data_IF_806675916382
#
_entry.id   IF_806675916382
#
_cell.length_a   1.000
_cell.length_b   1.000
_cell.length_c   1.000
_cell.angle_alpha   90.00
_cell.angle_beta   90.00
_cell.angle_gamma   90.00
#
_symmetry.space_group_name_H-M   'P 1'
#
loop_
_entity.id
_entity.type
_entity.pdbx_description
1 polymer ?
#
# COMPACT_ATOMS: atom_id res chain seq x y z
N UNK A 1 1.58 24.09 -19.04
CA UNK A 1 2.21 22.84 -19.83
C UNK A 1 1.94 21.61 -19.28
N UNK A 2 1.15 20.66 -19.61
CA UNK A 2 1.12 19.35 -18.83
C UNK A 2 2.42 18.56 -18.87
N UNK A 3 2.99 18.28 -17.59
CA UNK A 3 4.05 17.72 -16.90
C UNK A 3 4.30 16.21 -17.51
N UNK A 4 3.37 15.69 -18.10
CA UNK A 4 3.39 14.43 -18.81
C UNK A 4 4.05 14.58 -20.36
N UNK A 5 3.55 15.99 -20.97
CA UNK A 5 4.07 16.17 -22.07
C UNK A 5 5.65 16.62 -21.92
N UNK A 6 5.79 17.46 -20.99
CA UNK A 6 7.70 18.00 -20.81
C UNK A 6 8.31 16.58 -20.21
N UNK A 7 7.68 15.47 -19.54
CA UNK A 7 8.36 14.83 -19.57
C UNK A 7 8.42 13.86 -21.02
N UNK A 8 7.41 13.58 -21.19
CA UNK A 8 7.98 12.53 -22.81
C UNK A 8 8.51 13.38 -23.82
N UNK A 9 8.42 14.77 -23.85
CA UNK A 9 9.42 15.59 -24.43
C UNK A 9 10.88 16.00 -24.11
N UNK A 10 11.01 15.59 -23.41
CA UNK A 10 12.71 15.47 -22.83
C UNK A 10 13.71 13.73 -22.97
N UNK A 11 12.51 12.61 -23.04
CA UNK A 11 12.58 11.46 -23.19
C UNK A 11 13.12 11.40 -24.71
N UNK A 12 12.44 12.28 -25.18
CA UNK A 12 12.29 12.05 -26.72
C UNK A 12 13.42 13.19 -27.49
N UNK A 13 13.76 14.13 -26.81
CA UNK A 13 14.70 15.14 -27.20
C UNK A 13 15.90 14.83 -26.44
N UNK A 14 16.44 14.24 -25.43
CA UNK A 14 17.52 13.93 -24.96
C UNK A 14 18.16 12.23 -25.25
N UNK A 15 16.51 11.68 -26.21
CA UNK A 15 17.03 10.24 -26.98
C UNK A 15 17.63 9.33 -25.79
N UNK A 16 16.41 9.46 -24.45
CA UNK A 16 16.43 8.44 -23.57
C UNK A 16 15.68 7.36 -24.30
N UNK A 17 17.48 6.30 -24.62
CA UNK A 17 17.09 4.44 -24.72
C UNK A 17 15.70 4.11 -23.55
N UNK A 18 16.60 4.17 -22.45
CA UNK A 18 15.39 3.59 -21.39
C UNK A 18 15.35 4.56 -20.22
N UNK A 19 13.97 4.72 -19.44
CA UNK A 19 13.97 5.38 -18.21
C UNK A 19 14.20 4.27 -17.23
N UNK A 20 14.52 4.13 -16.20
CA UNK A 20 15.23 3.37 -15.57
C UNK A 20 14.73 3.20 -14.01
N UNK A 21 14.41 2.22 -13.15
CA UNK A 21 14.16 2.73 -11.74
C UNK A 21 15.83 2.82 -10.79
N UNK A 22 16.10 3.75 -10.11
CA UNK A 22 17.69 3.51 -9.45
C UNK A 22 16.67 3.40 -7.99
N UNK A 23 18.27 2.34 -6.95
CA UNK A 23 17.90 2.72 -5.37
C UNK A 23 17.59 3.86 -4.81
N UNK A 24 16.85 4.24 -4.27
CA UNK A 24 16.83 4.91 -3.09
C UNK A 24 16.21 4.72 -1.60
N UNK A 25 16.79 5.32 -0.72
CA UNK A 25 16.72 5.05 0.56
C UNK A 25 15.10 6.50 0.79
N UNK A 26 15.19 7.56 -0.09
CA UNK A 26 14.09 8.19 0.44
C UNK A 26 12.51 7.97 -0.50
N UNK A 27 12.48 6.99 -0.88
CA UNK A 27 11.59 6.21 -1.56
C UNK A 27 11.14 4.87 -0.83
N UNK A 28 9.39 5.56 -0.64
CA UNK A 28 9.00 4.20 0.46
C UNK A 28 8.70 2.67 -0.61
N UNK A 29 9.29 3.23 -1.46
CA UNK A 29 8.92 1.68 -2.72
C UNK A 29 10.86 1.53 -3.19
N UNK A 30 11.45 2.13 -2.58
CA UNK A 30 13.13 1.65 -2.52
C UNK A 30 13.88 1.84 -3.82
N UNK A 31 12.87 2.56 -4.90
CA UNK A 31 13.23 2.64 -5.90
C UNK A 31 12.79 4.18 -6.52
N UNK A 32 13.67 5.06 -7.43
CA UNK A 32 13.19 6.13 -7.95
C UNK A 32 13.43 6.39 -9.09
N UNK A 33 12.98 7.23 -10.38
CA UNK A 33 12.86 7.38 -11.41
C UNK A 33 13.22 8.93 -11.88
N UNK A 34 14.62 8.98 -12.23
CA UNK A 34 15.58 10.56 -11.65
C UNK A 34 14.93 10.96 -13.39
N UNK A 35 14.90 10.25 -14.64
CA UNK A 35 14.50 10.45 -15.37
C UNK A 35 13.38 11.34 -15.55
N UNK A 36 12.30 11.06 -14.78
CA UNK A 36 10.73 11.47 -14.67
C UNK A 36 10.75 12.42 -13.42
N UNK A 37 11.71 13.10 -13.17
CA UNK A 37 11.63 14.67 -12.03
C UNK A 37 10.43 15.69 -12.82
N UNK A 38 10.50 15.91 -14.27
CA UNK A 38 9.45 16.46 -14.66
C UNK A 38 7.89 16.24 -14.70
N UNK A 39 7.73 15.25 -14.20
CA UNK A 39 6.37 14.39 -13.35
C UNK A 39 6.30 15.41 -12.35
N UNK A 40 7.56 15.36 -11.12
CA UNK A 40 7.28 16.21 -10.06
C UNK A 40 6.62 15.77 -8.96
N UNK A 41 6.42 14.68 -9.11
CA UNK A 41 6.29 13.41 -8.19
C UNK A 41 6.77 13.44 -6.50
N UNK A 42 6.07 13.16 -5.52
CA UNK A 42 6.95 12.74 -4.52
C UNK A 42 7.59 11.85 -4.47
N UNK A 43 9.01 11.29 -3.99
CA UNK A 43 9.66 10.25 -3.98
C UNK A 43 8.89 8.94 -3.79
N UNK A 44 8.81 7.97 -4.50
CA UNK A 44 7.77 6.46 -4.57
C UNK A 44 6.71 6.51 -5.20
N UNK A 45 6.21 7.89 -5.89
CA UNK A 45 4.96 8.01 -6.11
C UNK A 45 5.00 8.12 -7.97
N UNK A 46 6.78 8.35 -8.12
CA UNK A 46 7.23 8.22 -9.93
C UNK A 46 6.83 7.22 -10.63
N UNK A 47 6.66 6.14 -9.53
CA UNK A 47 6.54 4.38 -10.29
C UNK A 47 4.56 4.29 -10.59
N UNK A 48 4.00 5.24 -10.31
CA UNK A 48 2.67 5.11 -10.35
C UNK A 48 2.06 6.33 -11.43
N UNK A 49 2.82 7.03 -11.88
CA UNK A 49 2.56 8.15 -12.92
C UNK A 49 3.40 7.67 -14.05
N UNK A 50 4.31 6.87 -13.91
CA UNK A 50 4.99 5.89 -15.35
C UNK A 50 4.01 4.89 -15.72
N UNK A 51 3.69 3.92 -14.27
CA UNK A 51 2.54 3.04 -15.05
C UNK A 51 1.53 3.28 -15.58
N UNK A 52 0.73 4.84 -15.34
CA UNK A 52 -0.07 5.55 -16.21
C UNK A 52 0.17 6.04 -17.20
N UNK A 53 0.94 6.58 -17.67
CA UNK A 53 1.72 6.76 -19.35
C UNK A 53 1.61 5.67 -19.67
N UNK A 54 1.95 3.88 -19.30
CA UNK A 54 2.22 2.83 -19.49
C UNK A 54 0.45 2.38 -20.37
N UNK A 55 -0.05 2.39 -19.07
CA UNK A 55 -1.33 2.14 -19.54
C UNK A 55 -2.00 2.58 -20.18
N UNK A 56 -2.08 4.23 -20.56
CA UNK A 56 -2.26 4.93 -21.99
C UNK A 56 -1.42 4.58 -23.11
N UNK A 57 -0.56 3.90 -23.59
CA UNK A 57 0.24 3.30 -24.06
C UNK A 57 1.44 4.30 -24.59
N UNK A 58 1.78 5.33 -23.97
CA UNK A 58 2.92 6.37 -24.49
C UNK A 58 4.20 6.20 -23.83
N UNK A 59 4.46 4.89 -22.83
CA UNK A 59 5.24 4.63 -22.82
C UNK A 59 5.00 2.82 -22.68
N UNK A 60 6.63 2.07 -22.89
CA UNK A 60 5.91 0.43 -23.00
C UNK A 60 7.14 -0.19 -21.52
N UNK A 61 6.07 -0.63 -21.34
CA UNK A 61 6.86 -1.45 -19.65
C UNK A 61 7.87 -2.42 -20.26
N UNK A 62 9.25 -2.40 -19.52
CA UNK A 62 10.03 -3.29 -19.87
C UNK A 62 10.30 -3.96 -18.37
N UNK A 63 10.45 -5.17 -17.75
CA UNK A 63 10.83 -5.39 -16.95
C UNK A 63 12.04 -5.42 -16.29
N UNK A 64 12.17 -4.88 -14.95
CA UNK A 64 13.59 -4.59 -14.37
C UNK A 64 13.50 -5.71 -13.13
N UNK A 65 12.75 -5.62 -12.28
CA UNK A 65 13.09 -6.44 -11.06
C UNK A 65 11.43 -6.48 -10.50
N UNK A 66 11.57 -7.27 -9.20
CA UNK A 66 10.37 -7.10 -7.98
C UNK A 66 10.81 -6.86 -6.78
N UNK A 67 9.92 -5.97 -5.98
CA UNK A 67 10.22 -5.54 -4.49
C UNK A 67 9.27 -5.90 -3.61
N UNK A 68 9.46 -6.70 -2.50
CA UNK A 68 8.87 -7.01 -1.37
C UNK A 68 8.34 -5.69 -0.88
N UNK A 69 7.19 -5.07 -0.15
CA UNK A 69 6.20 -3.96 0.36
C UNK A 69 5.68 -4.51 1.42
N UNK A 70 5.71 -3.60 2.63
CA UNK A 70 4.54 -3.98 3.77
C UNK A 70 3.21 -3.97 3.20
N UNK A 71 2.28 -5.03 3.61
CA UNK A 71 0.99 -4.60 3.50
C UNK A 71 0.55 -3.65 4.31
N UNK A 72 0.88 -3.32 5.47
CA UNK A 72 0.14 -1.93 5.89
C UNK A 72 0.14 -0.59 5.71
N UNK A 73 1.57 -0.26 5.30
CA UNK A 73 2.29 1.06 4.98
C UNK A 73 2.78 1.15 3.72
N UNK A 74 2.84 -0.24 2.93
CA UNK A 74 3.68 0.11 1.46
C UNK A 74 5.21 0.45 1.79
N UNK A 75 5.99 0.15 2.46
CA UNK A 75 8.08 0.48 2.59
C UNK A 75 8.19 -0.13 2.84
N UNK A 76 9.63 -0.30 1.70
CA UNK A 76 10.79 -1.76 1.77
C UNK A 76 11.26 -1.81 3.07
N UNK A 77 11.02 -1.36 3.81
CA UNK A 77 12.41 -1.36 5.07
C UNK A 77 11.46 -2.53 6.23
N UNK A 78 11.86 -3.81 5.56
CA UNK A 78 11.65 -4.82 6.09
C UNK A 78 12.80 -5.76 6.43
N UNK A 79 12.47 -5.99 7.78
CA UNK A 79 14.11 -6.90 8.71
C UNK A 79 13.02 -8.22 8.24
N UNK A 80 13.86 -9.51 7.64
CA UNK A 80 13.59 -10.86 7.40
C UNK A 80 13.97 -11.49 8.91
N UNK A 81 13.22 -12.03 9.59
CA UNK A 81 13.62 -12.76 10.74
C UNK A 81 12.93 -14.50 10.58
N UNK A 82 14.28 -15.50 11.66
CA UNK A 82 13.78 -16.50 11.02
C UNK A 82 12.84 -16.61 12.86
N UNK A 83 12.08 -17.03 12.76
CA UNK A 83 10.81 -17.30 13.99
C UNK A 83 10.59 -18.80 14.31
N UNK A 84 10.67 -18.99 15.71
CA UNK A 84 9.99 -20.53 16.22
C UNK A 84 8.62 -20.36 15.54
N UNK A 85 8.61 -21.74 15.44
CA UNK A 85 7.18 -22.04 14.86
C UNK A 85 5.91 -22.72 15.83
N UNK A 86 6.75 -22.62 17.01
CA UNK A 86 5.62 -22.95 18.33
C UNK A 86 5.38 -21.77 19.39
N UNK A 87 6.44 -20.63 18.93
CA UNK A 87 5.89 -19.64 19.71
C UNK A 87 5.86 -17.85 19.19
N UNK A 88 6.90 -17.73 18.10
CA UNK A 88 6.89 -16.82 16.99
C UNK A 88 8.12 -16.02 17.81
N UNK A 89 8.84 -16.28 18.50
CA UNK A 89 9.69 -15.66 19.09
C UNK A 89 11.36 -16.02 17.94
N UNK A 90 11.90 -14.53 17.71
CA UNK A 90 13.14 -14.30 17.00
C UNK A 90 14.27 -15.03 17.66
N UNK A 91 14.00 -15.16 19.36
CA UNK A 91 14.93 -15.49 19.39
C UNK A 91 15.74 -16.70 19.72
N UNK A 92 16.45 -17.40 18.57
CA UNK A 92 16.35 -18.43 17.90
C UNK A 92 18.10 -19.04 17.47
N UNK A 93 18.72 -19.83 18.07
CA UNK A 93 19.98 -20.33 17.82
C UNK A 93 19.87 -21.54 17.17
N UNK A 94 21.32 -21.66 16.52
CA UNK A 94 21.57 -22.68 15.82
C UNK A 94 21.65 -23.81 16.57
N UNK A 95 22.15 -24.58 16.82
CA UNK A 95 22.16 -26.33 17.72
C UNK A 95 22.64 -27.59 16.90
N UNK A 96 23.79 -28.08 17.13
CA UNK A 96 24.37 -29.35 16.79
C UNK A 96 23.19 -30.29 17.62
N UNK A 97 22.31 -31.35 17.04
CA UNK A 97 21.78 -32.89 17.38
C UNK A 97 22.99 -33.59 16.92
N UNK A 98 22.68 -34.74 17.38
CA UNK A 98 23.62 -36.09 17.77
C UNK A 98 22.25 -36.87 17.56
N UNK A 99 22.04 -38.08 16.41
CA UNK A 99 21.62 -39.10 16.64
C UNK A 99 22.27 -40.18 17.12
N UNK A 100 21.93 -41.02 17.77
CA UNK A 100 22.49 -42.07 18.06
C UNK A 100 21.64 -43.88 17.60
N UNK A 101 22.69 -43.97 16.51
CA UNK A 101 21.92 -44.63 15.90
C UNK A 101 21.41 -46.51 16.22
N UNK A 102 22.50 -46.38 17.34
CA UNK A 102 22.11 -47.69 18.26
C UNK A 102 21.03 -47.63 19.24
N UNK A 103 20.35 -46.71 19.84
CA UNK A 103 19.77 -46.58 20.71
C UNK A 103 18.93 -45.41 20.56
N UNK A 104 18.60 -44.40 19.39
CA UNK A 104 17.48 -43.98 18.89
C UNK A 104 17.79 -42.92 19.66
N UNK A 105 18.65 -42.13 20.34
CA UNK A 105 18.15 -41.46 21.18
C UNK A 105 18.86 -39.92 20.37
N UNK A 106 18.27 -38.81 20.05
CA UNK A 106 18.41 -37.63 19.53
C UNK A 106 18.29 -36.74 20.49
N UNK A 107 19.71 -35.65 20.81
CA UNK A 107 19.80 -34.63 21.86
C UNK A 107 20.45 -33.67 21.24
N UNK A 108 21.08 -32.24 21.86
CA UNK A 108 22.35 -31.32 21.55
C UNK A 108 23.38 -32.08 21.84
N UNK A 109 24.12 -32.28 20.62
CA UNK A 109 25.94 -32.28 20.94
C UNK A 109 26.36 -32.04 22.19
N UNK A 110 25.80 -30.79 23.26
CA UNK A 110 26.59 -30.72 24.81
C UNK A 110 25.96 -31.61 25.38
N UNK A 111 24.98 -32.55 25.27
CA UNK A 111 24.80 -34.05 26.07
C UNK A 111 25.82 -34.95 26.05
N UNK A 112 26.21 -35.12 24.40
CA UNK A 112 27.30 -35.97 24.56
C UNK A 112 28.64 -35.79 24.75
N UNK A 113 28.91 -34.61 24.90
CA UNK A 113 30.38 -33.99 25.42
C UNK A 113 30.88 -34.66 26.29
N UNK A 114 32.06 -35.25 26.51
CA UNK A 114 32.73 -35.46 27.89
C UNK A 114 34.14 -34.97 27.39
N UNK A 115 34.66 -34.19 27.68
CA UNK A 115 35.72 -33.76 27.39
C UNK A 115 36.41 -33.73 25.89
N UNK A 116 36.64 -35.15 25.63
CA UNK A 116 37.33 -34.83 24.36
C UNK A 116 36.50 -36.24 23.50
N UNK A 117 35.91 -36.65 24.22
CA UNK A 117 34.97 -37.76 23.81
C UNK A 117 33.82 -37.69 23.84
N UNK A 118 32.49 -37.85 22.36
CA UNK A 118 31.29 -38.16 22.44
C UNK A 118 30.73 -39.42 23.19
N UNK A 119 29.72 -39.21 24.14
CA UNK A 119 29.39 -40.26 24.39
C UNK A 119 27.78 -40.22 24.73
N UNK A 120 26.84 -41.70 24.78
CA UNK A 120 25.69 -41.38 24.34
C UNK A 120 24.93 -41.06 26.11
N UNK A 121 24.12 -40.15 26.19
CA UNK A 121 23.60 -39.80 27.56
C UNK A 121 22.57 -41.24 27.88
N UNK A 122 22.07 -41.70 26.86
CA UNK A 122 21.02 -42.80 27.09
C UNK A 122 20.90 -43.95 27.45
N UNK A 123 22.66 -44.62 27.12
CA UNK A 123 23.24 -45.43 26.92
C UNK A 123 24.95 -45.97 27.15
N UNK A 124 25.44 -44.88 27.64
CA UNK A 124 27.00 -44.59 28.36
C UNK A 124 27.76 -45.30 27.02
N UNK A 125 27.19 -45.56 25.83
CA UNK A 125 27.96 -45.99 24.74
C UNK A 125 29.29 -44.60 23.97
N UNK A 126 30.23 -44.73 24.07
CA UNK A 126 30.95 -44.07 23.48
C UNK A 126 31.09 -43.93 21.85
N UNK A 127 30.66 -42.33 20.88
CA UNK A 127 30.33 -42.68 19.85
C UNK A 127 31.43 -42.41 19.22
N UNK A 128 31.76 -43.07 18.18
CA UNK A 128 33.17 -42.82 17.74
C UNK A 128 33.55 -42.35 15.45
N UNK A 129 32.48 -43.04 15.04
CA UNK A 129 32.47 -42.73 13.57
C UNK A 129 31.11 -42.34 13.40
N UNK A 130 31.19 -41.28 12.54
CA UNK A 130 30.10 -40.58 11.95
C UNK A 130 28.91 -41.83 10.91
N UNK A 131 27.76 -41.64 11.05
CA UNK A 131 27.51 -42.57 10.23
C UNK A 131 27.39 -44.07 10.38
N UNK A 132 28.27 -44.49 11.28
CA UNK A 132 28.26 -45.69 11.71
C UNK A 132 27.53 -45.85 13.41
N UNK A 133 27.90 -45.34 14.20
CA UNK A 133 27.73 -44.99 15.81
C UNK A 133 26.44 -43.57 15.67
N UNK A 134 26.71 -42.59 15.25
CA UNK A 134 26.06 -41.70 14.96
C UNK A 134 25.71 -40.69 13.88
N UNK A 135 24.60 -40.08 13.93
CA UNK A 135 24.33 -38.66 12.34
C UNK A 135 24.45 -37.38 13.38
N UNK A 136 24.67 -36.66 12.72
CA UNK A 136 24.55 -35.07 12.89
C UNK A 136 23.57 -34.65 12.22
N UNK A 137 22.30 -34.04 11.91
CA UNK A 137 21.21 -33.47 10.90
C UNK A 137 21.64 -32.24 10.63
N UNK A 138 21.79 -31.74 9.32
CA UNK A 138 22.27 -30.54 9.19
C UNK A 138 22.49 -28.84 9.40
N UNK A 139 20.95 -28.84 10.06
CA UNK A 139 20.39 -27.55 10.77
C UNK A 139 19.52 -27.95 11.36
N UNK A 140 19.87 -27.98 13.34
CA UNK A 140 18.69 -27.49 14.19
C UNK A 140 18.68 -26.58 14.60
N UNK A 141 17.42 -25.80 14.95
CA UNK A 141 17.59 -25.08 15.87
C UNK A 141 16.59 -25.00 16.94
N UNK A 142 17.11 -23.83 18.11
CA UNK A 142 16.37 -24.00 19.28
C UNK A 142 16.49 -22.68 20.01
N UNK A 143 14.51 -22.69 20.28
CA UNK A 143 13.91 -20.99 20.69
C UNK A 143 14.39 -20.89 22.25
N UNK A 144 14.94 -20.25 22.85
CA UNK A 144 15.73 -19.69 24.03
C UNK A 144 14.18 -19.24 24.57
N UNK A 145 13.31 -18.76 24.18
CA UNK A 145 11.85 -18.43 24.71
C UNK A 145 10.92 -19.57 25.31
N UNK A 146 10.87 -20.24 23.84
CA UNK A 146 9.75 -21.45 24.60
C UNK A 146 11.22 -23.00 24.96
N UNK A 147 12.36 -23.37 24.51
CA UNK A 147 12.94 -24.14 24.52
C UNK A 147 12.52 -25.30 23.61
N UNK A 148 11.59 -25.27 22.53
CA UNK A 148 11.65 -25.94 21.30
C UNK A 148 12.28 -25.94 20.21
N UNK A 149 12.49 -27.77 19.65
CA UNK A 149 13.60 -27.94 18.95
C UNK A 149 12.94 -28.00 17.36
N UNK A 150 13.39 -27.50 16.59
CA UNK A 150 12.87 -27.40 15.23
C UNK A 150 13.40 -27.44 13.73
N UNK A 151 13.52 -27.96 12.96
CA UNK A 151 14.58 -28.05 11.75
C UNK A 151 14.33 -26.90 10.97
N UNK A 152 13.12 -26.43 10.59
CA UNK A 152 12.57 -24.86 9.72
C UNK A 152 12.08 -24.46 10.94
N UNK A 153 12.98 -22.98 10.97
CA UNK A 153 11.87 -21.87 11.27
C UNK A 153 10.77 -21.23 10.34
N UNK A 154 9.98 -20.66 10.92
CA UNK A 154 9.08 -19.78 9.93
C UNK A 154 10.13 -18.85 9.51
N UNK A 155 9.86 -18.01 8.23
CA UNK A 155 10.23 -16.37 8.10
C UNK A 155 9.07 -15.49 8.13
N UNK A 156 9.59 -14.68 9.36
CA UNK A 156 8.69 -13.46 9.53
C UNK A 156 9.23 -11.85 8.86
N UNK A 157 8.33 -11.33 8.49
CA UNK A 157 8.89 -9.69 8.11
C UNK A 157 8.66 -8.95 9.24
N UNK A 158 9.31 -7.99 9.69
CA UNK A 158 9.19 -6.80 10.41
C UNK A 158 9.28 -5.32 9.46
N UNK A 159 8.29 -4.53 9.23
CA UNK A 159 8.34 -3.43 8.60
C UNK A 159 9.36 -2.97 9.83
N UNK A 160 10.26 -1.99 9.61
CA UNK A 160 10.89 -0.78 10.32
C UNK A 160 10.09 0.75 10.28
N UNK A 161 9.16 0.73 9.30
CA UNK A 161 8.62 1.51 9.48
C UNK A 161 7.87 2.36 10.52
N UNK A 162 6.53 1.11 10.14
CA UNK A 162 5.30 1.21 11.09
C UNK A 162 5.33 -0.17 12.22
N UNK A 163 6.35 -0.94 12.27
CA UNK A 163 6.39 -2.22 13.31
C UNK A 163 5.20 -3.13 13.03
N UNK A 164 5.06 -3.59 12.07
CA UNK A 164 3.68 -4.40 11.63
C UNK A 164 4.63 -5.65 11.25
N UNK A 165 3.95 -6.93 11.89
CA UNK A 165 4.81 -7.88 11.69
C UNK A 165 3.70 -8.90 10.55
N UNK A 166 4.71 -9.13 9.38
CA UNK A 166 4.00 -10.34 8.58
C UNK A 166 4.75 -11.66 8.12
N UNK A 167 3.94 -12.56 7.80
CA UNK A 167 4.58 -13.77 7.37
C UNK A 167 4.86 -13.34 5.54
N UNK A 168 6.08 -13.88 5.51
CA UNK A 168 6.78 -13.31 4.57
C UNK A 168 5.59 -13.67 2.90
N UNK A 169 4.91 -14.38 2.72
CA UNK A 169 4.55 -14.78 1.94
C UNK A 169 3.23 -13.82 1.82
N UNK A 170 2.83 -13.45 2.55
CA UNK A 170 1.99 -12.45 2.98
C UNK A 170 2.22 -10.86 2.63
N UNK A 171 3.63 -10.77 2.23
CA UNK A 171 4.17 -9.45 1.45
C UNK A 171 3.35 -9.23 0.44
N UNK A 172 3.44 -7.06 -0.09
CA UNK A 172 2.82 -7.44 -1.15
C UNK A 172 4.26 -7.12 -1.97
N UNK A 173 4.05 -7.55 -3.17
CA UNK A 173 4.91 -8.05 -4.37
C UNK A 173 5.00 -6.81 -5.66
N UNK A 174 5.65 -6.21 -5.56
CA UNK A 174 5.46 -4.38 -6.78
C UNK A 174 6.33 -4.60 -7.44
N UNK A 175 6.04 -4.88 -8.85
CA UNK A 175 6.95 -5.20 -10.21
C UNK A 175 7.39 -3.77 -10.79
N UNK A 176 9.08 -3.27 -10.61
CA UNK A 176 9.18 -2.67 -11.19
C UNK A 176 9.85 -2.65 -12.50
N UNK A 177 9.50 -1.56 -13.51
CA UNK A 177 9.51 -1.84 -14.70
C UNK A 177 10.57 -0.46 -15.18
N UNK A 178 11.08 -1.13 -16.27
CA UNK A 178 11.75 0.19 -16.85
C UNK A 178 11.01 0.61 -18.39
N UNK A 179 10.91 1.55 -18.86
CA UNK A 179 9.90 2.30 -20.04
C UNK A 179 11.15 2.62 -20.76
N UNK A 180 10.17 2.42 -22.48
CA UNK A 180 10.61 2.91 -23.31
C UNK A 180 9.63 3.95 -23.58
N UNK A 181 9.30 5.15 -24.71
CA UNK A 181 8.66 6.00 -25.42
C UNK A 181 8.38 5.42 -26.75
N UNK A 182 6.87 5.45 -26.52
CA UNK A 182 6.51 4.54 -27.53
C UNK A 182 6.20 5.29 -29.29
N UNK A 183 5.66 4.65 -30.20
CA UNK A 183 5.44 5.73 -31.12
C UNK A 183 3.88 6.44 -30.51
N UNK A 184 3.32 6.25 -30.30
CA UNK A 184 1.79 6.91 -29.82
C UNK A 184 2.66 8.23 -29.01
N UNK A 185 3.72 7.94 -27.79
CA UNK A 185 4.15 8.83 -26.60
C UNK A 185 4.93 9.74 -27.79
N UNK A 186 5.75 9.59 -29.09
CA UNK A 186 6.08 10.00 -29.38
C UNK A 186 5.18 11.04 -30.68
N UNK A 187 4.44 10.76 -30.84
CA UNK A 187 2.66 11.56 -31.67
C UNK A 187 2.51 12.18 -30.92
N UNK A 188 2.09 12.34 -29.26
CA UNK A 188 1.81 12.96 -28.50
C UNK A 188 3.12 13.87 -27.71
N UNK A 189 4.05 14.00 -28.17
CA UNK A 189 4.48 14.99 -28.19
C UNK A 189 4.67 15.98 -29.45
N UNK A 190 4.78 15.52 -30.42
CA UNK A 190 4.41 16.36 -32.16
C UNK A 190 3.37 16.93 -31.49
N UNK A 191 2.69 16.67 -31.02
CA UNK A 191 0.98 17.25 -30.92
C UNK A 191 0.77 18.28 -30.18
N UNK A 192 1.90 17.86 -28.81
CA UNK A 192 1.68 19.10 -27.42
C UNK A 192 0.51 18.64 -27.08
N UNK A 193 -0.05 17.14 -27.10
CA UNK A 193 -1.66 16.94 -26.33
C UNK A 193 -0.97 16.11 -26.19
N UNK A 194 -1.47 15.10 -24.68
CA UNK A 194 -1.88 13.56 -24.74
C UNK A 194 -3.19 13.43 -24.96
N UNK A 195 -3.34 12.80 -26.11
CA UNK A 195 -4.87 12.33 -26.02
C UNK A 195 -5.52 11.15 -25.10
N UNK A 196 -5.55 11.15 -23.83
CA UNK A 196 -5.29 10.46 -22.69
C UNK A 196 -7.21 9.93 -22.27
N UNK A 197 -7.74 8.72 -23.01
CA UNK A 197 -9.30 8.85 -22.66
C UNK A 197 -9.28 8.98 -21.52
N UNK A 198 -8.63 8.79 -20.50
CA UNK A 198 -8.94 8.81 -19.03
C UNK A 198 -8.00 9.61 -17.99
N UNK A 199 -8.05 10.54 -18.65
CA UNK A 199 -7.96 12.15 -17.53
C UNK A 199 -6.85 12.35 -16.64
N UNK A 200 -5.26 11.81 -16.89
CA UNK A 200 -4.65 12.16 -15.63
C UNK A 200 -4.05 13.43 -15.51
N UNK A 201 -4.37 13.94 -14.72
CA UNK A 201 -4.32 14.67 -13.37
C UNK A 201 -4.52 14.17 -12.12
N UNK A 202 -3.60 13.99 -11.37
CA UNK A 202 -3.97 13.37 -10.12
C UNK A 202 -4.56 14.12 -8.90
N UNK A 203 -4.46 15.05 -9.09
CA UNK A 203 -4.50 15.98 -8.14
C UNK A 203 -5.15 17.35 -8.52
N UNK A 204 -6.60 17.92 -8.32
CA UNK A 204 -7.47 18.56 -8.76
C UNK A 204 -6.28 20.30 -8.12
N UNK A 205 -5.78 21.15 -8.63
CA UNK A 205 -5.44 22.08 -8.59
C UNK A 205 -5.93 22.67 -7.51
N UNK A 206 -6.92 23.29 -7.61
CA UNK A 206 -8.01 24.31 -7.45
C UNK A 206 -8.36 23.78 -5.52
N UNK A 207 -7.72 22.75 -5.03
CA UNK A 207 -8.62 21.95 -3.99
C UNK A 207 -6.90 20.97 -3.69
N UNK A 208 -6.23 20.82 -4.37
CA UNK A 208 -5.20 20.01 -3.53
C UNK A 208 -5.63 18.18 -3.09
N UNK A 209 -6.86 18.06 -3.63
CA UNK A 209 -7.71 16.93 -3.45
C UNK A 209 -7.09 15.87 -4.82
N UNK A 210 -7.53 14.34 -4.85
CA UNK A 210 -7.19 13.47 -5.67
C UNK A 210 -8.34 13.87 -7.13
N UNK A 211 -7.87 13.19 -8.29
CA UNK A 211 -8.92 13.46 -9.16
C UNK A 211 -9.74 11.78 -8.70
N UNK A 212 -11.31 12.18 -9.41
CA UNK A 212 -12.25 11.02 -9.22
C UNK A 212 -11.60 9.71 -9.67
N UNK A 213 -11.41 10.03 -10.62
CA UNK A 213 -10.40 8.74 -11.75
C UNK A 213 -9.58 7.69 -10.75
N UNK A 214 -8.36 8.86 -10.35
CA UNK A 214 -7.69 8.03 -9.05
C UNK A 214 -8.06 7.39 -8.15
N UNK A 215 -9.00 8.05 -7.29
CA UNK A 215 -10.23 7.18 -6.14
C UNK A 215 -10.60 5.50 -6.73
N UNK A 216 -11.54 6.12 -8.13
CA UNK A 216 -11.98 4.93 -8.57
C UNK A 216 -10.94 3.79 -8.82
N UNK A 217 -9.77 4.50 -9.32
CA UNK A 217 -8.58 3.18 -9.58
C UNK A 217 -8.15 2.35 -8.42
N UNK A 218 -7.74 3.44 -7.23
CA UNK A 218 -7.59 3.12 -5.90
C UNK A 218 -8.67 2.04 -4.80
N UNK A 219 -10.17 2.21 -5.47
CA UNK A 219 -10.77 1.80 -4.84
C UNK A 219 -11.08 0.30 -5.35
N UNK A 220 -10.56 -0.03 -6.44
CA UNK A 220 -10.82 -1.38 -7.24
C UNK A 220 -9.61 -1.80 -7.00
N UNK A 221 -8.49 -1.63 -6.47
CA UNK A 221 -7.04 -2.33 -5.94
C UNK A 221 -7.82 -2.95 -3.94
N UNK A 222 -8.69 -1.74 -3.67
CA UNK A 222 -9.13 -2.17 -2.18
C UNK A 222 -9.82 -2.97 -1.84
N UNK A 223 -10.88 -3.29 -3.55
CA UNK A 223 -12.16 -4.19 -3.77
C UNK A 223 -10.92 -5.44 -3.91
N UNK A 224 -10.34 -5.63 -4.41
CA UNK A 224 -9.36 -6.87 -4.77
C UNK A 224 -8.39 -7.23 -3.65
N UNK A 225 -7.87 -6.02 -2.57
CA UNK A 225 -7.60 -6.70 -1.23
C UNK A 225 -8.14 -7.13 -0.53
N UNK A 226 -9.74 -6.54 -0.35
CA UNK A 226 -10.96 -7.02 0.62
C UNK A 226 -11.32 -8.93 0.25
N UNK A 227 -11.39 -9.06 -1.30
CA UNK A 227 -11.73 -9.91 -1.90
C UNK A 227 -10.83 -11.35 -1.10
N UNK A 228 -9.87 -10.45 -1.37
CA UNK A 228 -8.57 -12.17 -1.21
C UNK A 228 -8.16 -11.68 0.26
N UNK A 229 -7.38 -11.03 0.61
CA UNK A 229 -6.92 -10.82 2.27
C UNK A 229 -7.79 -10.63 3.39
N UNK A 230 -9.06 -10.04 3.19
CA UNK A 230 -10.23 -9.53 4.13
C UNK A 230 -9.84 -8.58 4.65
N UNK A 231 -9.27 -7.67 4.24
CA UNK A 231 -8.59 -6.14 4.67
C UNK A 231 -10.07 -5.25 4.93
N UNK A 232 -10.12 -5.04 5.48
CA UNK A 232 -11.90 -3.64 5.82
C UNK A 232 -11.22 -2.65 5.26
N UNK A 233 -11.89 -1.79 4.56
CA UNK A 233 -12.04 -0.60 3.59
C UNK A 233 -13.43 0.35 3.96
N UNK A 234 -13.44 1.11 4.06
CA UNK A 234 -14.56 2.15 3.84
C UNK A 234 -14.77 3.49 2.80
N UNK A 235 -15.60 3.37 2.18
CA UNK A 235 -15.50 4.77 0.93
C UNK A 235 -16.68 5.42 2.04
N UNK A 236 -17.01 6.70 1.94
CA UNK A 236 -17.33 7.75 2.33
C UNK A 236 -17.67 8.69 0.79
N UNK A 237 -19.21 9.61 1.45
CA UNK A 237 -19.28 10.57 -0.26
C UNK A 237 -19.84 11.37 1.11
N UNK A 238 -19.78 12.75 0.70
CA UNK A 238 -20.22 14.15 0.82
C UNK A 238 -21.16 14.77 -0.06
N UNK A 239 -22.32 15.05 0.31
CA UNK A 239 -23.51 15.92 -0.92
C UNK A 239 -23.27 17.63 -0.28
N UNK A 240 -22.96 18.28 -0.70
CA UNK A 240 -23.18 20.05 -0.68
C UNK A 240 -24.46 20.16 -1.25
N UNK A 241 -25.11 20.98 -0.38
CA UNK A 241 -26.57 21.32 -0.73
C UNK A 241 -26.85 22.27 -0.08
N UNK A 242 -26.91 23.64 -1.14
CA UNK A 242 -27.11 25.37 -0.95
C UNK A 242 -28.77 25.50 -1.21
N UNK A 243 -29.20 26.49 -0.51
CA UNK A 243 -30.53 26.94 -0.53
C UNK A 243 -30.67 27.58 -2.29
N UNK A 244 -31.80 27.97 -2.75
CA UNK A 244 -31.90 28.80 -4.13
C UNK A 244 -31.65 30.05 -3.84
N UNK A 245 -31.03 31.25 -2.54
CA UNK A 245 -30.67 32.13 -2.43
C UNK A 245 -29.39 31.99 -2.45
N UNK A 246 -28.08 30.50 -2.42
CA UNK A 246 -27.28 31.06 -2.29
C UNK A 246 -26.83 31.43 -3.44
N UNK A 247 -26.82 31.04 -4.70
CA UNK A 247 -25.88 32.02 -5.77
C UNK A 247 -26.68 33.18 -6.27
N UNK A 248 -27.59 33.84 -6.05
CA UNK A 248 -27.47 35.09 -6.44
C UNK A 248 -26.81 35.91 -5.25
N UNK A 249 -26.82 35.45 -3.87
CA UNK A 249 -25.56 36.28 -2.92
C UNK A 249 -24.54 35.99 -2.85
N UNK A 250 -23.79 34.75 -3.37
CA UNK A 250 -22.25 34.04 -3.60
C UNK A 250 -22.07 34.29 -4.89
N UNK A 251 -22.82 33.86 -5.73
CA UNK A 251 -22.40 33.77 -6.79
C UNK A 251 -21.22 32.00 -7.28
N UNK A 252 -20.96 32.24 -8.33
CA UNK A 252 -19.96 31.11 -8.62
C UNK A 252 -18.79 31.35 -7.87
N UNK A 253 -18.04 32.29 -7.11
CA UNK A 253 -17.10 32.83 -6.39
C UNK A 253 -17.56 31.72 -5.16
N UNK A 254 -18.72 32.04 -4.65
CA UNK A 254 -19.03 31.49 -3.24
C UNK A 254 -19.14 30.26 -3.58
N UNK A 255 -19.21 29.30 -4.74
CA UNK A 255 -18.86 28.06 -4.77
C UNK A 255 -17.68 27.31 -4.87
N UNK A 256 -17.06 28.21 -5.40
CA UNK A 256 -15.37 27.93 -5.35
C UNK A 256 -14.81 27.89 -3.97
N UNK A 257 -14.82 29.19 -3.36
CA UNK A 257 -14.42 29.08 -1.55
C UNK A 257 -15.20 27.85 -0.89
N UNK A 258 -16.82 27.62 -1.16
CA UNK A 258 -17.11 26.43 -0.05
C UNK A 258 -16.54 25.11 -0.53
N UNK A 259 -15.98 24.77 -1.86
CA UNK A 259 -15.41 23.35 -2.46
C UNK A 259 -14.01 23.47 -1.68
N UNK A 260 -13.34 24.79 -1.35
CA UNK A 260 -12.07 25.06 -1.09
C UNK A 260 -12.37 24.79 0.37
N UNK A 261 -13.32 25.17 1.01
CA UNK A 261 -13.38 25.37 2.45
C UNK A 261 -13.93 23.26 2.98
N UNK A 262 -14.83 22.94 2.15
CA UNK A 262 -14.48 21.27 1.96
C UNK A 262 -13.27 20.77 2.04
N UNK A 263 -12.85 21.29 1.12
CA UNK A 263 -11.01 20.03 0.48
C UNK A 263 -10.25 20.53 1.78
N UNK A 264 -10.07 21.65 2.22
CA UNK A 264 -8.73 22.52 3.11
C UNK A 264 -9.41 21.63 4.60
N UNK A 265 -10.46 21.17 5.04
CA UNK A 265 -11.00 20.42 5.97
C UNK A 265 -11.01 19.37 6.25
N UNK A 266 -11.55 18.58 4.73
CA UNK A 266 -11.23 17.19 4.61
C UNK A 266 -9.44 16.59 5.09
N UNK A 267 -8.45 17.50 3.90
CA UNK A 267 -7.76 17.15 4.18
C UNK A 267 -6.84 17.59 5.82
N UNK A 268 -7.36 18.50 6.37
CA UNK A 268 -6.72 18.85 7.57
C UNK A 268 -7.21 17.85 8.34
N UNK A 269 -8.09 16.81 8.24
CA UNK A 269 -8.89 16.00 9.44
C UNK A 269 -8.77 14.39 8.97
N UNK A 270 -8.69 13.93 7.76
CA UNK A 270 -8.21 12.86 7.40
C UNK A 270 -6.64 12.54 7.55
N UNK A 271 -5.97 11.03 7.58
CA UNK A 271 -4.96 10.61 7.76
C UNK A 271 -4.27 10.86 6.16
N UNK A 272 -2.90 10.69 5.81
CA UNK A 272 -2.40 10.95 4.97
C UNK A 272 -2.41 9.72 3.88
N UNK A 273 -2.91 8.61 4.51
CA UNK A 273 -3.35 7.20 3.70
C UNK A 273 -4.19 7.09 2.88
N UNK A 274 -5.52 8.38 3.69
CA UNK A 274 -6.84 8.35 3.30
C UNK A 274 -6.84 9.24 1.54
N UNK A 275 -8.01 8.55 0.70
CA UNK A 275 -7.99 9.55 -0.49
C UNK A 275 -9.36 10.59 -0.09
N UNK A 276 -9.29 11.51 -0.53
CA UNK A 276 -10.46 12.41 -0.75
C UNK A 276 -10.36 12.79 -2.42
N UNK A 277 -11.61 13.34 -3.13
CA UNK A 277 -11.74 13.16 -4.36
C UNK A 277 -12.63 13.90 -4.74
N UNK A 278 -13.37 15.28 -5.20
CA UNK A 278 -14.37 15.17 -6.09
C UNK A 278 -15.21 14.47 -6.53
N UNK A 279 -16.60 14.33 -6.91
CA UNK A 279 -16.56 13.12 -7.31
C UNK A 279 -17.58 13.86 -8.47
N UNK A 280 -18.21 15.08 -7.84
CA UNK A 280 -18.89 16.28 -9.09
C UNK A 280 -18.89 17.48 -8.64
N UNK A 281 -19.76 17.95 -9.05
CA UNK A 281 -19.83 19.78 -8.62
C UNK A 281 -20.48 19.44 -7.54
N UNK A 282 -21.14 18.98 -6.86
CA UNK A 282 -22.30 18.99 -5.46
C UNK A 282 -21.40 17.53 -4.26
N UNK A 283 -20.62 16.69 -5.11
CA UNK A 283 -20.40 15.44 -4.04
C UNK A 283 -18.56 15.71 -3.75
N UNK A 284 -18.42 14.75 -2.89
CA UNK A 284 -16.94 15.01 -2.80
C UNK A 284 -17.00 12.93 -1.91
N UNK A 285 -15.95 12.20 -2.53
CA UNK A 285 -16.00 10.89 -2.03
C UNK A 285 -14.53 10.92 -1.40
N UNK A 286 -14.65 10.20 -0.20
CA UNK A 286 -13.10 9.27 0.45
C UNK A 286 -13.29 8.62 0.84
N UNK A 287 -11.97 7.83 0.32
CA UNK A 287 -11.63 6.20 0.75
C UNK A 287 -10.84 6.10 1.56
N UNK A 288 -11.09 4.94 2.53
CA UNK A 288 -10.44 5.09 3.99
C UNK A 288 -10.09 3.51 4.15
N UNK A 289 -8.89 3.53 3.62
CA UNK A 289 -7.93 1.78 3.72
C UNK A 289 -7.76 1.34 5.47
N UNK A 290 -8.12 0.12 5.44
CA UNK A 290 -7.98 -0.32 6.60
C UNK A 290 -8.95 0.38 7.67
N UNK A 291 -9.88 0.95 7.47
CA UNK A 291 -10.92 1.07 7.71
C UNK A 291 -12.15 0.37 8.22
N UNK A 292 -12.85 -0.13 9.33
CA UNK A 292 -14.06 -1.10 9.21
C UNK A 292 -15.54 0.35 9.41
N UNK A 293 -16.37 0.03 8.95
CA UNK A 293 -17.43 0.93 8.54
C UNK A 293 -18.05 1.74 9.53
N UNK A 294 -18.13 0.68 10.81
CA UNK A 294 -18.37 0.99 12.44
C UNK A 294 -17.70 2.18 12.80
N UNK A 295 -16.18 2.27 12.29
CA UNK A 295 -15.08 3.15 12.72
C UNK A 295 -15.35 4.39 11.89
N UNK A 296 -15.62 4.28 10.35
CA UNK A 296 -16.08 5.17 9.11
C UNK A 296 -17.16 5.93 9.79
N UNK A 297 -17.86 5.41 10.27
CA UNK A 297 -19.61 6.01 10.47
C UNK A 297 -18.94 7.38 11.49
N UNK A 298 -17.82 6.78 12.47
CA UNK A 298 -18.10 8.03 13.78
C UNK A 298 -17.38 8.95 12.63
N UNK A 299 -16.14 8.68 11.97
CA UNK A 299 -15.18 9.40 11.24
C UNK A 299 -15.97 10.52 10.65
N UNK A 300 -17.25 10.06 9.91
CA UNK A 300 -18.61 10.45 9.04
C UNK A 300 -19.27 11.52 9.42
N UNK A 301 -19.87 11.16 10.83
CA UNK A 301 -20.72 12.02 11.80
C UNK A 301 -19.87 13.21 12.26
N UNK A 302 -18.68 12.97 12.65
CA UNK A 302 -18.00 13.92 13.54
C UNK A 302 -17.73 15.16 12.28
N UNK A 303 -17.16 14.77 11.29
CA UNK A 303 -16.64 15.54 9.74
C UNK A 303 -17.52 15.90 9.37
N UNK A 304 -19.08 15.35 8.93
CA UNK A 304 -20.04 16.02 8.66
C UNK A 304 -20.47 16.96 9.89
N UNK A 305 -20.38 17.16 11.02
CA UNK A 305 -21.23 18.04 12.04
C UNK A 305 -19.64 19.82 11.77
N UNK A 306 -18.70 19.15 11.92
CA UNK A 306 -17.70 20.02 11.77
C UNK A 306 -17.56 20.97 10.19
N UNK A 307 -18.19 20.53 9.24
CA UNK A 307 -18.19 21.36 7.71
C UNK A 307 -19.63 22.04 7.81
N UNK A 308 -20.69 20.97 8.45
CA UNK A 308 -21.81 21.72 9.15
C UNK A 308 -21.65 22.87 9.70
N UNK A 309 -20.98 23.37 10.50
CA UNK A 309 -20.75 24.21 11.54
C UNK A 309 -20.39 25.24 10.89
N UNK A 310 -18.94 25.26 10.45
CA UNK A 310 -18.17 25.97 9.36
C UNK A 310 -19.43 26.65 8.13
N UNK A 311 -19.59 25.84 7.61
CA UNK A 311 -20.52 26.14 6.26
C UNK A 311 -21.69 27.36 6.67
N UNK A 312 -22.54 26.89 8.16
CA UNK A 312 -23.51 27.51 8.53
C UNK A 312 -22.95 29.03 8.65
N UNK A 313 -21.85 29.31 9.54
CA UNK A 313 -20.97 30.38 9.86
C UNK A 313 -20.74 31.43 8.82
N UNK A 314 -20.53 30.70 7.64
CA UNK A 314 -19.79 31.20 6.73
C UNK A 314 -20.74 31.64 5.48
N UNK A 315 -21.83 30.90 5.30
CA UNK A 315 -22.91 31.22 4.25
C UNK A 315 -23.99 31.31 4.65
N UNK A 316 -24.71 31.83 5.98
CA UNK A 316 -25.87 32.11 6.75
C UNK A 316 -26.62 31.15 6.82
N UNK A 317 -26.34 29.89 6.70
CA UNK A 317 -26.73 28.47 6.25
C UNK A 317 -27.50 28.53 5.77
N UNK A 318 -27.38 29.08 4.38
CA UNK A 318 -27.80 28.51 3.18
C UNK A 318 -27.17 27.61 2.39
N UNK A 319 -25.63 27.28 2.88
CA UNK A 319 -25.32 25.66 2.66
C UNK A 319 -25.30 24.62 4.04
N UNK A 320 -25.42 23.47 3.62
CA UNK A 320 -25.23 22.14 4.28
C UNK A 320 -24.27 21.22 3.88
N UNK A 321 -23.68 20.13 4.45
CA UNK A 321 -23.57 18.97 3.57
C UNK A 321 -24.64 17.85 4.42
N UNK A 322 -24.80 17.07 3.70
CA UNK A 322 -24.90 15.44 4.27
C UNK A 322 -23.71 14.59 3.64
N UNK A 323 -24.05 13.14 4.82
CA UNK A 323 -22.71 12.38 3.86
C UNK A 323 -23.45 10.56 4.92
N UNK A 324 -22.90 10.14 4.02
CA UNK A 324 -22.93 8.77 3.67
C UNK A 324 -21.86 7.64 3.54
N UNK A 325 -22.00 6.55 4.23
CA UNK A 325 -20.55 5.90 4.03
C UNK A 325 -21.40 4.38 3.97
N UNK A 326 -20.06 3.58 3.05
CA UNK A 326 -20.19 2.00 3.13
C UNK A 326 -19.32 1.30 3.20
N UNK A 327 -18.63 0.48 4.12
CA UNK A 327 -17.78 -0.63 4.24
C UNK A 327 -17.73 -1.53 3.31
N UNK A 328 -16.78 -2.35 3.59
CA UNK A 328 -16.15 -3.28 2.52
C UNK A 328 -17.89 -4.03 2.10
N UNK A 329 -18.02 -4.39 0.56
CA UNK A 329 -19.35 -5.28 1.07
C UNK A 329 -18.87 -6.63 0.82
N UNK A 330 -19.99 -7.01 1.36
CA UNK A 330 -20.36 -9.01 1.44
C UNK A 330 -20.76 -9.73 0.28
N UNK A 331 -21.48 -9.09 -0.58
CA UNK A 331 -21.46 -9.75 -2.05
C UNK A 331 -20.31 -8.94 -2.90
N UNK A 332 -19.96 -9.69 -3.94
CA UNK A 332 -18.72 -9.69 -5.13
C UNK A 332 -18.92 -7.96 -5.75
N UNK A 333 -18.65 -7.04 -5.46
CA UNK A 333 -19.10 -5.94 -6.51
C UNK A 333 -18.17 -5.16 -7.45
N UNK A 334 -18.11 -4.51 -8.16
CA UNK A 334 -16.75 -3.77 -9.06
C UNK A 334 -17.19 -2.07 -8.34
N UNK A 335 -16.44 -1.61 -9.13
CA UNK A 335 -16.08 -0.03 -8.48
C UNK A 335 -17.67 0.58 -8.72
N UNK A 336 -18.36 0.43 -10.02
CA UNK A 336 -19.93 1.43 -10.24
C UNK A 336 -20.74 0.46 -9.01
N UNK A 337 -21.02 -1.41 -8.76
CA UNK A 337 -21.61 -1.27 -7.98
C UNK A 337 -21.43 -0.69 -6.35
N UNK A 338 -20.32 -0.60 -5.92
CA UNK A 338 -20.12 0.33 -4.63
C UNK A 338 -20.95 1.35 -4.51
N UNK A 339 -20.20 2.52 -5.70
CA UNK A 339 -20.63 3.65 -5.50
C UNK A 339 -22.24 4.03 -5.93
N UNK A 340 -22.72 2.78 -6.49
CA UNK A 340 -24.54 3.03 -6.49
C UNK A 340 -25.18 2.89 -5.13
N UNK A 341 -24.25 1.81 -4.71
CA UNK A 341 -25.16 1.83 -3.39
C UNK A 341 -24.67 2.61 -2.35
N UNK A 342 -23.34 3.19 -2.08
CA UNK A 342 -22.94 4.66 -1.02
C UNK A 342 -23.83 5.75 -2.09
N UNK A 343 -24.00 6.03 -3.09
CA UNK A 343 -25.61 6.97 -4.10
C UNK A 343 -26.67 6.64 -3.40
N UNK A 344 -26.71 5.55 -3.22
CA UNK A 344 -28.77 5.23 -2.31
C UNK A 344 -28.61 5.61 -1.00
N UNK A 345 -26.91 5.24 -0.37
CA UNK A 345 -27.66 5.77 1.15
C UNK A 345 -27.06 7.19 1.48
N UNK A 346 -26.74 8.14 0.36
CA UNK A 346 -26.66 9.48 0.12
C UNK A 346 -27.67 10.34 0.09
N UNK A 347 -28.85 9.27 -0.47
CA UNK A 347 -30.10 10.09 -1.17
C UNK A 347 -31.42 9.60 -0.26
N UNK A 348 -30.93 9.25 0.78
CA UNK A 348 -31.79 7.87 2.06
C UNK A 348 -32.05 8.95 2.91
#
# INVERSE_FOLDING_TARGET
>A
MDKRITFLSKCVQERLDLIQPIPSLSSPVGYTYPDANELQQPPGEDRLALEQLAEGGFIQRIFFDKIHLCPSCEHYHLNFRETCPACQSSDVSIIDIIHHLKCAYSGPEKEFREGTRLVCPKCARTLRHIGVDYEKPTRNFLCASCSNIFMEPNISCVCIHCNAITPVHLLEVATLNSYRVTTKGMHAVERGVIDDPLGTELYVRETGTYTFDFLCHQLKHELSRWYRYKRQFSIMALALIVSPEFEPRFGRNGWRQFHKLISDTVIGTLRDCDLTAPWDEEKFAMLLPDTPEQNAVLVTDRLAERLNNLARERYEGMARITAAVTGSPEERLDVDGILKLLAGRLSA
#
